data_IF_625215228050
#
_entry.id   IF_625215228050
#
_cell.length_a   1.000
_cell.length_b   1.000
_cell.length_c   1.000
_cell.angle_alpha   90.00
_cell.angle_beta   90.00
_cell.angle_gamma   90.00
#
_symmetry.space_group_name_H-M   'P 1'
#
loop_
_entity.id
_entity.type
_entity.pdbx_description
1 polymer ?
#
# COMPACT_ATOMS: atom_id res chain seq x y z
N UNK A 1 12.23 -15.46 -13.29
CA UNK A 1 11.11 -15.96 -13.32
C UNK A 1 11.47 -17.85 -13.95
N UNK A 2 10.85 -18.94 -13.15
CA UNK A 2 10.74 -20.13 -13.53
C UNK A 2 9.98 -20.78 -12.17
N UNK A 3 8.48 -21.52 -12.65
CA UNK A 3 7.96 -21.77 -12.06
C UNK A 3 7.98 -22.27 -11.06
N UNK A 4 9.18 -23.45 -10.94
CA UNK A 4 10.36 -24.22 -9.53
C UNK A 4 11.01 -23.99 -9.22
N UNK A 5 11.96 -22.57 -9.45
CA UNK A 5 12.79 -22.26 -8.69
C UNK A 5 13.57 -20.63 -9.04
N UNK A 6 12.53 -19.84 -9.76
CA UNK A 6 12.04 -18.31 -9.44
C UNK A 6 11.78 -17.72 -8.20
N UNK A 7 11.91 -16.55 -8.26
CA UNK A 7 11.23 -16.06 -6.72
C UNK A 7 9.31 -15.54 -7.52
N UNK A 8 9.43 -15.38 -8.44
CA UNK A 8 7.91 -15.38 -9.52
C UNK A 8 8.07 -16.34 -10.12
N UNK A 9 6.71 -16.72 -9.84
CA UNK A 9 5.82 -17.94 -10.80
C UNK A 9 5.93 -17.73 -12.05
N UNK A 10 5.35 -16.51 -12.35
CA UNK A 10 4.78 -15.55 -13.53
C UNK A 10 4.28 -14.24 -13.35
N UNK A 11 4.85 -13.75 -14.51
CA UNK A 11 5.16 -11.77 -14.81
C UNK A 11 3.99 -11.54 -15.97
N UNK A 12 3.20 -11.27 -16.06
CA UNK A 12 2.43 -10.80 -17.03
C UNK A 12 1.08 -9.71 -16.96
N UNK A 13 0.80 -9.26 -18.43
CA UNK A 13 0.09 -8.56 -18.60
C UNK A 13 -1.67 -8.53 -18.64
N UNK A 14 -1.40 -10.42 -18.67
CA UNK A 14 -2.85 -11.06 -18.94
C UNK A 14 -3.39 -10.92 -20.13
N UNK A 15 -5.24 -10.93 -20.44
CA UNK A 15 -5.76 -9.81 -21.09
C UNK A 15 -6.51 -8.72 -20.34
N UNK A 16 -5.89 -7.58 -19.32
CA UNK A 16 -6.42 -6.86 -18.70
C UNK A 16 -6.66 -5.41 -19.13
N UNK A 17 -7.51 -5.08 -19.32
CA UNK A 17 -7.62 -3.69 -19.71
C UNK A 17 -6.20 -2.65 -19.72
N UNK A 18 -5.64 -2.07 -20.37
CA UNK A 18 -4.45 -2.03 -21.11
C UNK A 18 -4.78 -0.18 -21.07
N UNK A 19 -5.85 0.50 -21.13
CA UNK A 19 -6.26 1.97 -21.64
C UNK A 19 -7.36 2.28 -20.56
N UNK A 20 -7.28 3.68 -19.44
CA UNK A 20 -6.26 4.51 -19.54
C UNK A 20 -4.65 4.13 -18.87
N UNK A 21 -4.91 3.16 -17.92
CA UNK A 21 -3.82 2.30 -17.07
C UNK A 21 -3.50 1.45 -18.06
N UNK A 22 -2.25 0.83 -17.88
CA UNK A 22 -1.29 -0.48 -18.23
C UNK A 22 -1.69 -0.88 -16.52
N UNK A 23 -2.20 -2.82 -16.87
CA UNK A 23 -2.11 -3.35 -15.53
C UNK A 23 -1.49 -4.66 -16.16
N UNK A 24 -0.79 -5.05 -14.51
CA UNK A 24 0.13 -6.48 -14.59
C UNK A 24 0.26 -7.31 -13.46
N UNK A 25 0.15 -8.38 -13.19
CA UNK A 25 0.16 -9.23 -12.52
C UNK A 25 1.23 -10.03 -11.84
N UNK A 26 1.95 -10.67 -11.27
CA UNK A 26 2.87 -11.27 -11.06
C UNK A 26 2.04 -12.82 -10.13
N UNK A 27 2.38 -13.86 -9.89
CA UNK A 27 2.51 -15.06 -9.14
C UNK A 27 3.60 -14.91 -8.49
N UNK A 28 3.57 -15.63 -7.31
CA UNK A 28 4.39 -15.82 -5.86
C UNK A 28 4.96 -17.30 -5.79
N UNK A 29 6.26 -17.06 -5.78
CA UNK A 29 6.47 -18.59 -5.31
C UNK A 29 6.33 -18.81 -3.77
N UNK A 30 6.50 -20.08 -3.94
CA UNK A 30 6.12 -20.75 -2.17
C UNK A 30 7.43 -21.51 -1.86
N UNK A 31 8.90 -20.91 -2.01
CA UNK A 31 10.08 -21.38 -1.80
C UNK A 31 10.06 -22.44 -0.94
N UNK A 32 9.77 -22.09 0.54
CA UNK A 32 9.81 -23.31 1.54
C UNK A 32 8.65 -23.64 1.88
N UNK A 33 7.78 -23.98 1.13
CA UNK A 33 6.14 -24.60 1.29
C UNK A 33 5.44 -24.26 2.55
N UNK A 34 5.72 -22.90 2.88
CA UNK A 34 4.39 -22.32 4.09
C UNK A 34 3.39 -22.59 3.75
N UNK A 35 2.76 -22.09 2.62
CA UNK A 35 1.79 -22.25 2.14
C UNK A 35 0.87 -23.53 2.24
N UNK A 36 0.00 -24.23 2.58
CA UNK A 36 -0.82 -25.10 2.56
C UNK A 36 -0.97 -25.68 0.62
N UNK A 37 -0.71 -26.78 0.46
CA UNK A 37 -0.64 -27.21 -1.08
C UNK A 37 -1.49 -27.17 -1.81
N UNK A 38 -3.50 -26.47 -1.40
CA UNK A 38 -4.44 -26.42 -2.06
C UNK A 38 -4.12 -25.07 -2.02
N UNK A 39 -3.90 -24.33 -1.27
CA UNK A 39 -3.79 -22.30 -1.48
C UNK A 39 -3.75 -22.84 -3.24
N UNK A 40 -4.32 -21.58 -3.53
CA UNK A 40 -4.02 -20.75 -4.81
C UNK A 40 -2.72 -19.86 -4.57
N UNK A 41 -2.05 -20.21 -6.24
CA UNK A 41 -0.66 -19.43 -5.96
C UNK A 41 -1.13 -17.50 -5.60
N UNK A 42 -0.27 -17.17 -4.52
CA UNK A 42 -0.42 -15.56 -4.14
C UNK A 42 -0.15 -15.00 -5.64
N UNK A 43 -0.85 -14.15 -5.44
CA UNK A 43 -1.17 -12.97 -6.61
C UNK A 43 -1.05 -11.47 -6.17
N UNK A 44 -0.27 -10.71 -7.20
CA UNK A 44 -0.34 -9.01 -6.93
C UNK A 44 -0.36 -8.58 -8.01
N UNK A 45 -0.91 -7.18 -7.83
CA UNK A 45 -1.34 -6.55 -9.35
C UNK A 45 -0.86 -5.10 -9.05
N UNK A 46 -0.18 -4.88 -10.05
CA UNK A 46 0.63 -3.64 -10.23
C UNK A 46 -0.25 -2.75 -11.69
N UNK A 47 -0.16 -1.58 -11.31
CA UNK A 47 -0.58 -0.32 -12.61
C UNK A 47 0.18 0.54 -12.59
N UNK A 48 -0.16 1.70 -13.76
CA UNK A 48 0.49 2.25 -14.30
C UNK A 48 0.39 3.17 -15.81
N UNK A 49 1.04 4.50 -15.94
CA UNK A 49 0.53 5.15 -17.10
C UNK A 49 1.51 4.42 -18.21
N UNK A 50 1.95 3.32 -18.23
CA UNK A 50 2.47 3.49 -19.07
C UNK A 50 3.43 1.20 -18.63
N UNK A 51 3.66 0.82 -19.55
CA UNK A 51 3.87 -0.63 -19.17
C UNK A 51 4.88 -0.66 -17.97
N UNK A 52 5.77 -0.19 -18.55
CA UNK A 52 7.05 0.13 -17.02
C UNK A 52 6.72 0.13 -15.94
N UNK A 53 5.91 1.46 -15.83
CA UNK A 53 5.59 1.51 -14.50
C UNK A 53 4.96 0.62 -13.75
N UNK A 54 3.69 0.25 -14.65
CA UNK A 54 2.87 -1.45 -13.84
C UNK A 54 3.49 -2.41 -13.91
N UNK A 55 4.55 -2.68 -14.39
CA UNK A 55 5.80 -4.22 -14.37
C UNK A 55 6.63 -3.81 -13.25
N UNK A 56 7.38 -2.12 -12.63
CA UNK A 56 8.05 -1.79 -12.05
C UNK A 56 7.39 -1.85 -10.69
N UNK A 57 6.02 -1.38 -10.39
CA UNK A 57 5.08 -1.56 -9.06
C UNK A 57 4.60 -3.31 -8.78
N UNK A 58 4.13 -3.56 -10.22
CA UNK A 58 4.49 -5.21 -9.60
C UNK A 58 5.04 -6.31 -9.60
N UNK A 59 6.48 -5.76 -9.53
CA UNK A 59 7.38 -6.56 -9.30
C UNK A 59 8.00 -6.38 -7.97
N UNK A 60 7.97 -5.01 -7.45
CA UNK A 60 8.20 -4.50 -6.20
C UNK A 60 7.29 -5.08 -5.07
N UNK A 61 6.04 -5.45 -5.59
CA UNK A 61 5.14 -5.30 -4.76
C UNK A 61 4.94 -6.89 -4.61
N UNK A 62 5.47 -7.91 -5.74
CA UNK A 62 5.65 -9.51 -5.92
C UNK A 62 6.84 -9.98 -4.98
N UNK A 63 7.87 -8.95 -5.31
CA UNK A 63 9.33 -9.29 -4.44
C UNK A 63 8.89 -9.41 -2.75
N UNK A 64 8.13 -8.25 -2.24
CA UNK A 64 8.15 -7.62 -1.02
C UNK A 64 7.51 -9.08 -0.18
N UNK A 65 5.86 -9.27 -1.51
CA UNK A 65 5.63 -10.61 -0.53
C UNK A 65 6.02 -11.67 -0.88
N UNK A 66 6.53 -12.16 -1.34
CA UNK A 66 7.98 -13.47 -1.73
C UNK A 66 8.60 -13.31 -0.37
N UNK A 67 9.39 -12.23 -0.23
CA UNK A 67 9.92 -12.40 0.52
C UNK A 67 9.78 -12.26 2.21
N UNK A 68 7.93 -12.18 2.73
CA UNK A 68 7.67 -12.20 3.62
C UNK A 68 7.09 -14.14 3.51
N UNK A 69 7.29 -14.33 2.55
CA UNK A 69 7.04 -16.10 2.44
C UNK A 69 8.58 -16.85 2.70
N UNK A 70 9.77 -15.91 2.28
CA UNK A 70 10.63 -16.63 2.21
C UNK A 70 11.61 -16.56 4.03
N UNK A 71 10.86 -17.82 4.73
CA UNK A 71 11.29 -17.66 6.39
C UNK A 71 12.30 -18.88 6.58
N UNK A 72 13.77 -18.44 6.46
CA UNK A 72 14.69 -19.77 7.25
C UNK A 72 14.13 -19.29 8.68
N UNK A 73 13.91 -20.92 9.00
CA UNK A 73 13.24 -21.05 10.74
C UNK A 73 15.11 -20.70 11.16
N UNK A 74 15.71 -20.93 10.84
CA UNK A 74 17.16 -21.49 11.67
C UNK A 74 17.84 -19.65 12.46
N UNK A 75 17.65 -18.66 11.56
CA UNK A 75 17.86 -17.85 11.37
C UNK A 75 16.64 -16.89 12.73
N UNK A 76 15.41 -17.44 13.25
CA UNK A 76 14.38 -16.96 14.19
C UNK A 76 15.41 -17.29 15.37
N UNK A 77 15.03 -16.10 16.10
CA UNK A 77 15.18 -16.31 17.84
C UNK A 77 14.35 -17.28 18.34
N UNK A 78 14.67 -18.01 19.55
CA UNK A 78 13.92 -18.55 20.27
C UNK A 78 12.99 -17.37 21.30
N UNK A 79 11.85 -17.29 21.59
CA UNK A 79 11.16 -16.78 22.46
C UNK A 79 9.88 -17.30 23.97
N UNK A 80 9.68 -17.19 24.42
CA UNK A 80 9.37 -17.80 25.90
C UNK A 80 7.76 -17.81 25.12
N UNK A 81 7.27 -17.45 24.07
CA UNK A 81 5.83 -17.85 23.49
C UNK A 81 5.99 -18.53 22.18
N UNK A 82 7.08 -18.87 21.63
CA UNK A 82 7.44 -19.15 20.33
C UNK A 82 9.29 -18.47 19.56
N UNK A 83 8.86 -17.94 18.92
CA UNK A 83 9.83 -17.46 17.68
C UNK A 83 9.62 -16.36 17.71
N UNK A 84 10.78 -15.53 17.21
CA UNK A 84 10.89 -13.94 17.72
C UNK A 84 11.99 -13.57 16.42
N UNK A 85 11.42 -12.35 16.13
CA UNK A 85 12.71 -11.69 14.80
C UNK A 85 12.94 -10.53 15.35
N UNK A 86 14.51 -10.08 14.96
CA UNK A 86 15.05 -8.55 14.90
C UNK A 86 13.95 -7.68 14.05
N UNK A 87 13.70 -6.52 14.93
CA UNK A 87 13.29 -5.28 14.17
C UNK A 87 13.90 -4.16 14.56
N UNK A 88 13.89 -3.04 14.14
CA UNK A 88 14.60 -1.85 14.27
C UNK A 88 13.43 -0.73 14.57
N UNK A 89 13.57 -0.02 15.44
CA UNK A 89 12.32 1.26 15.82
C UNK A 89 13.18 2.40 14.67
N UNK A 90 12.19 2.71 13.24
CA UNK A 90 13.02 3.47 13.02
C UNK A 90 13.07 5.23 13.16
N UNK A 91 12.96 5.33 14.31
CA UNK A 91 12.66 6.56 15.35
C UNK A 91 14.39 6.84 15.88
N UNK A 92 14.25 5.49 16.93
CA UNK A 92 15.16 5.66 17.88
C UNK A 92 16.22 4.40 17.29
N UNK A 93 16.28 4.21 16.34
CA UNK A 93 17.07 3.46 15.85
C UNK A 93 17.19 2.09 16.77
N UNK A 94 16.47 1.78 17.65
CA UNK A 94 16.87 0.90 18.63
C UNK A 94 16.49 -0.90 18.13
N UNK A 95 16.81 -1.47 18.23
CA UNK A 95 16.97 -3.11 17.66
C UNK A 95 15.34 -3.49 19.00
N UNK A 96 14.68 -4.17 18.54
CA UNK A 96 13.84 -5.00 19.32
C UNK A 96 13.26 -6.21 18.87
N UNK A 97 13.01 -7.31 19.67
CA UNK A 97 12.34 -8.16 19.55
C UNK A 97 11.35 -8.30 18.95
N UNK A 98 10.35 -8.97 17.82
CA UNK A 98 9.37 -8.95 18.03
C UNK A 98 8.60 -10.46 17.63
N UNK A 99 7.75 -10.67 17.54
CA UNK A 99 6.95 -12.03 17.54
C UNK A 99 6.81 -12.53 16.18
N UNK A 100 7.66 -13.49 15.67
CA UNK A 100 7.98 -13.73 14.28
C UNK A 100 6.95 -13.85 13.50
N UNK A 101 5.54 -14.18 14.07
CA UNK A 101 4.32 -14.47 13.07
C UNK A 101 3.94 -13.16 12.49
N UNK A 102 4.23 -11.56 13.29
CA UNK A 102 4.19 -10.43 12.81
C UNK A 102 5.12 -10.32 11.50
N UNK A 103 6.28 -10.69 11.47
CA UNK A 103 7.28 -9.98 10.26
C UNK A 103 7.23 -11.15 9.46
N UNK A 104 6.19 -12.21 9.39
CA UNK A 104 6.20 -13.37 8.78
C UNK A 104 4.90 -14.15 8.57
N UNK A 105 3.84 -13.51 8.45
CA UNK A 105 1.96 -14.09 9.13
C UNK A 105 1.43 -15.98 8.11
N UNK A 106 2.61 -15.49 7.05
CA UNK A 106 2.48 -17.44 6.82
C UNK A 106 2.62 -18.31 7.71
N UNK A 107 3.78 -18.00 8.39
CA UNK A 107 4.00 -18.72 9.53
C UNK A 107 3.12 -19.81 10.92
N UNK A 108 1.34 -18.87 10.46
CA UNK A 108 0.13 -18.87 11.46
C UNK A 108 -1.04 -18.95 10.82
N UNK A 109 -1.18 -18.95 9.02
CA UNK A 109 -2.07 -18.77 8.35
C UNK A 109 -2.64 -20.09 8.07
N UNK A 110 -3.72 -20.35 9.20
CA UNK A 110 -4.53 -21.63 8.67
C UNK A 110 -5.83 -21.24 7.62
N UNK A 111 -5.97 -21.69 6.83
CA UNK A 111 -7.31 -21.42 6.20
C UNK A 111 -7.83 -20.77 4.98
N UNK A 112 -6.86 -19.54 4.86
CA UNK A 112 -6.75 -18.72 4.42
C UNK A 112 -6.20 -18.66 3.23
N UNK A 113 -6.59 -17.80 1.93
CA UNK A 113 -5.49 -17.46 0.79
C UNK A 113 -4.59 -16.45 0.97
N UNK A 114 -3.34 -16.55 1.01
CA UNK A 114 -2.28 -16.03 1.31
C UNK A 114 -2.30 -14.42 0.73
N UNK A 115 -2.53 -13.58 1.15
CA UNK A 115 -2.13 -12.26 0.68
C UNK A 115 -0.69 -11.59 1.22
N UNK A 116 -0.08 -10.84 0.78
CA UNK A 116 1.30 -9.65 1.03
C UNK A 116 0.56 -8.65 2.12
N UNK A 117 1.39 -9.26 3.64
CA UNK A 117 0.87 -8.69 4.83
C UNK A 117 1.37 -7.21 4.24
N UNK A 118 0.02 -6.40 5.35
CA UNK A 118 0.21 -4.75 5.73
C UNK A 118 1.47 -4.01 6.14
N UNK A 119 2.07 -4.08 5.18
CA UNK A 119 3.70 -3.36 5.44
C UNK A 119 5.30 -4.42 4.60
N UNK A 120 4.60 -4.99 3.84
CA UNK A 120 5.97 -5.95 3.10
C UNK A 120 5.46 -4.59 2.01
N UNK A 121 7.33 -4.47 1.77
CA UNK A 121 7.42 -3.30 0.96
C UNK A 121 8.82 -3.62 0.64
N UNK A 122 9.24 -3.19 -0.58
CA UNK A 122 10.23 -3.24 -1.51
C UNK A 122 10.25 -1.66 -2.38
N UNK A 123 11.88 -1.54 -2.29
CA UNK A 123 12.42 -0.05 -3.42
C UNK A 123 13.71 -0.37 -3.56
N UNK A 124 13.49 0.94 -4.06
CA UNK A 124 15.21 0.86 -5.01
C UNK A 124 16.53 1.61 -3.90
N UNK A 125 15.57 1.57 -2.66
CA UNK A 125 16.61 2.31 -1.25
C UNK A 125 15.53 1.89 -0.20
N UNK A 126 16.22 1.43 1.06
CA UNK A 126 15.93 1.48 2.38
C UNK A 126 15.01 2.76 2.58
N UNK A 127 14.73 3.91 2.31
CA UNK A 127 13.79 4.93 2.65
C UNK A 127 12.62 4.57 2.03
N UNK A 128 12.68 3.95 0.58
CA UNK A 128 11.20 4.34 -0.12
C UNK A 128 10.94 2.69 0.03
N UNK A 129 11.61 1.80 0.63
CA UNK A 129 10.76 0.45 0.63
C UNK A 129 10.34 0.57 2.18
N UNK A 130 10.66 1.71 3.26
CA UNK A 130 10.39 1.84 4.85
C UNK A 130 9.14 3.10 4.38
N UNK A 131 9.24 3.38 3.43
CA UNK A 131 8.31 5.01 3.14
C UNK A 131 6.78 4.13 2.98
N UNK A 132 7.06 3.15 1.70
CA UNK A 132 5.79 2.42 1.31
C UNK A 132 5.20 1.36 2.34
N UNK A 133 5.91 0.58 3.31
CA UNK A 133 5.62 -0.57 4.16
C UNK A 133 4.64 0.61 5.11
N UNK A 134 5.29 1.38 5.81
CA UNK A 134 4.31 2.69 6.44
C UNK A 134 2.87 3.29 5.76
N UNK A 135 3.42 3.53 4.92
CA UNK A 135 2.38 4.21 4.06
C UNK A 135 0.97 3.46 3.78
N UNK A 136 1.54 1.72 3.60
CA UNK A 136 0.06 0.99 3.89
C UNK A 136 -0.22 0.64 4.83
N UNK A 137 0.22 0.97 6.28
CA UNK A 137 -0.29 1.04 7.50
C UNK A 137 -1.14 2.55 7.46
N UNK A 138 -0.37 3.13 7.47
CA UNK A 138 -1.62 4.83 7.58
C UNK A 138 -2.59 4.60 6.57
N UNK A 139 -3.10 3.84 5.21
CA UNK A 139 -4.15 3.84 4.61
C UNK A 139 -5.01 2.67 5.43
N UNK A 140 -4.04 2.15 5.97
CA UNK A 140 -5.32 0.42 6.64
C UNK A 140 -5.83 1.36 8.20
N UNK A 141 -5.26 2.78 8.57
CA UNK A 141 -5.51 3.41 9.88
C UNK A 141 -6.42 4.00 9.10
N UNK A 142 -6.53 4.80 8.07
CA UNK A 142 -7.09 6.05 7.32
C UNK A 142 -8.49 5.21 7.36
N UNK A 143 -8.45 4.32 6.56
CA UNK A 143 -9.79 3.72 6.91
C UNK A 143 -10.65 3.48 7.91
N UNK A 144 -9.92 3.06 8.57
CA UNK A 144 -10.49 2.68 10.21
C UNK A 144 -10.69 3.81 10.53
N UNK A 145 -10.31 4.88 10.83
CA UNK A 145 -10.62 6.41 11.30
C UNK A 145 -12.00 6.92 10.47
N UNK A 146 -11.73 7.12 8.89
CA UNK A 146 -12.52 7.18 8.23
C UNK A 146 -14.16 7.07 8.81
N UNK A 147 -14.25 5.20 8.55
CA UNK A 147 -15.41 4.63 9.37
C UNK A 147 -16.08 4.77 10.44
N UNK A 148 -15.31 5.28 11.44
CA UNK A 148 -15.77 5.78 12.90
C UNK A 148 -15.93 7.40 12.50
N UNK A 149 -15.92 7.61 11.65
CA UNK A 149 -15.72 9.19 11.84
C UNK A 149 -16.92 9.90 11.17
N UNK A 150 -17.58 10.88 12.26
CA UNK A 150 -18.68 11.58 11.71
C UNK A 150 -19.07 12.81 12.10
N UNK A 151 -17.38 13.56 11.41
CA UNK A 151 -17.50 14.62 11.42
C UNK A 151 -17.43 15.21 10.07
N UNK A 152 -17.48 17.05 9.43
CA UNK A 152 -17.46 17.38 8.86
C UNK A 152 -15.91 16.91 7.77
N UNK A 153 -15.50 16.94 6.53
CA UNK A 153 -14.93 16.52 5.66
C UNK A 153 -14.15 17.77 4.46
N UNK A 154 -13.38 18.22 4.39
CA UNK A 154 -13.13 19.21 3.92
C UNK A 154 -12.84 19.26 2.33
N UNK A 155 -13.67 19.46 1.73
CA UNK A 155 -13.78 18.68 0.24
C UNK A 155 -12.64 19.87 -0.19
N UNK A 156 -11.57 19.29 -1.14
CA UNK A 156 -10.48 20.24 -2.39
C UNK A 156 -11.42 20.34 -3.55
N UNK A 157 -10.87 21.86 -3.67
CA UNK A 157 -11.04 22.35 -5.00
C UNK A 157 -9.50 21.46 -6.42
N UNK A 158 -10.70 20.25 -6.21
CA UNK A 158 -9.86 19.46 -7.98
C UNK A 158 -9.46 20.41 -9.03
N UNK A 159 -9.89 21.10 -9.16
CA UNK A 159 -9.64 22.00 -10.80
C UNK A 159 -8.29 22.96 -10.11
N UNK A 160 -8.72 23.29 -9.35
CA UNK A 160 -7.92 24.71 -8.59
C UNK A 160 -6.14 24.25 -7.51
N UNK A 161 -5.95 23.05 -7.64
CA UNK A 161 -5.32 22.79 -6.52
C UNK A 161 -4.08 21.98 -7.39
N UNK A 162 -2.82 22.93 -6.95
CA UNK A 162 -1.33 22.28 -7.78
C UNK A 162 -1.15 21.16 -7.47
N UNK A 163 -1.20 20.78 -8.95
CA UNK A 163 -0.72 19.45 -9.38
C UNK A 163 0.50 19.45 -10.10
N UNK A 164 1.33 18.26 -9.53
CA UNK A 164 2.58 18.33 -10.45
C UNK A 164 1.96 17.35 -11.89
N UNK A 165 3.16 17.56 -13.27
CA UNK A 165 2.98 17.13 -14.68
C UNK A 165 1.78 15.50 -14.58
N UNK A 166 2.30 15.08 -14.04
CA UNK A 166 1.74 13.49 -13.33
C UNK A 166 0.52 13.35 -13.16
N UNK A 167 0.19 13.88 -12.12
CA UNK A 167 -1.61 13.99 -11.51
C UNK A 167 -2.05 14.64 -12.34
N UNK A 168 -1.80 15.84 -12.64
CA UNK A 168 -1.88 16.72 -13.74
C UNK A 168 -2.93 16.28 -15.21
N UNK A 169 -1.72 15.34 -15.01
CA UNK A 169 -2.23 14.12 -16.59
C UNK A 169 -3.74 12.92 -16.26
N UNK A 170 -3.65 12.60 -15.15
CA UNK A 170 -4.42 11.69 -13.95
C UNK A 170 -6.10 12.60 -13.97
N UNK A 171 -5.64 13.46 -13.85
CA UNK A 171 -7.19 15.16 -13.20
C UNK A 171 -7.73 14.84 -15.13
N UNK A 172 -7.00 15.16 -16.07
CA UNK A 172 -6.83 15.23 -17.53
C UNK A 172 -7.99 14.06 -17.86
N UNK A 173 -7.31 13.00 -18.06
CA UNK A 173 -8.04 11.70 -18.11
C UNK A 173 -9.34 11.04 -17.39
N UNK A 174 -9.35 11.68 -16.20
CA UNK A 174 -10.47 11.75 -15.56
C UNK A 174 -11.69 12.87 -15.83
N UNK A 175 -11.07 13.58 -16.34
CA UNK A 175 -12.04 15.10 -17.02
C UNK A 175 -12.71 14.15 -18.34
N UNK A 176 -11.96 13.63 -19.30
CA UNK A 176 -12.57 12.89 -20.48
C UNK A 176 -13.09 11.69 -20.36
N UNK A 177 -13.20 10.87 -19.59
CA UNK A 177 -14.20 9.74 -19.10
C UNK A 177 -15.56 10.08 -18.65
N UNK A 178 -15.47 11.43 -18.03
CA UNK A 178 -17.16 12.31 -18.45
C UNK A 178 -17.19 12.05 -16.59
N UNK A 179 -16.95 11.62 -15.84
CA UNK A 179 -16.95 11.33 -14.76
C UNK A 179 -16.74 12.03 -13.39
N UNK A 180 -17.40 12.78 -12.70
CA UNK A 180 -16.98 14.21 -11.79
C UNK A 180 -15.97 13.66 -10.60
N UNK A 181 -14.75 13.96 -10.78
CA UNK A 181 -13.97 13.41 -9.44
C UNK A 181 -14.35 14.13 -8.45
N UNK A 182 -14.42 13.65 -7.24
CA UNK A 182 -14.93 14.54 -6.08
C UNK A 182 -13.59 14.55 -4.97
N UNK A 183 -12.64 15.34 -4.15
CA UNK A 183 -11.45 14.93 -3.40
C UNK A 183 -12.25 15.82 -1.92
N UNK A 184 -11.66 14.72 -0.91
CA UNK A 184 -11.78 15.49 0.25
C UNK A 184 -10.07 15.32 1.06
N UNK A 185 -9.95 16.28 1.68
CA UNK A 185 -8.75 16.34 2.90
C UNK A 185 -9.07 15.30 3.73
N UNK A 186 -8.46 14.57 4.33
CA UNK A 186 -8.31 13.58 5.14
C UNK A 186 -7.18 13.84 6.03
N UNK A 187 -6.22 14.75 5.82
CA UNK A 187 -5.12 14.64 7.15
C UNK A 187 -5.71 15.29 8.22
N UNK A 188 -6.96 15.50 8.47
CA UNK A 188 -6.94 16.11 10.16
C UNK A 188 -7.60 14.25 11.06
N UNK A 189 -7.41 13.54 10.02
CA UNK A 189 -7.91 12.32 10.66
C UNK A 189 -6.59 11.52 11.42
N UNK A 190 -5.48 11.40 10.58
CA UNK A 190 -4.05 10.92 10.71
C UNK A 190 -2.60 11.96 11.25
N UNK A 191 -3.05 13.44 10.82
CA UNK A 191 -2.32 14.27 10.84
C UNK A 191 -1.07 14.01 9.97
N UNK A 192 -1.39 13.38 9.02
CA UNK A 192 -0.64 12.58 7.91
C UNK A 192 -1.41 12.85 6.34
N UNK A 193 -0.71 13.89 5.10
CA UNK A 193 -1.51 14.05 3.90
C UNK A 193 -2.12 12.97 3.59
N UNK A 194 -3.37 13.12 3.68
CA UNK A 194 -4.06 11.73 2.89
C UNK A 194 -5.53 12.69 2.26
N UNK A 195 -6.15 11.71 1.22
CA UNK A 195 -6.84 12.32 0.76
C UNK A 195 -8.27 10.77 0.20
N UNK A 196 -9.59 11.20 0.34
CA UNK A 196 -10.44 10.83 -0.24
C UNK A 196 -10.47 10.65 -1.85
N UNK A 197 -10.87 10.28 -2.67
CA UNK A 197 -11.46 10.62 -4.36
C UNK A 197 -12.49 9.85 -4.50
N UNK A 198 -13.74 10.24 -4.78
CA UNK A 198 -14.82 9.74 -5.70
C UNK A 198 -14.97 9.89 -6.80
N UNK A 199 -15.02 8.78 -7.50
CA UNK A 199 -14.93 8.75 -8.86
C UNK A 199 -16.57 8.02 -9.23
N UNK A 200 -17.87 8.98 -9.58
CA UNK A 200 -18.85 7.37 -9.88
C UNK A 200 -18.94 7.12 -8.32
N UNK A 201 -19.03 5.95 -8.55
CA UNK A 201 -19.65 4.91 -7.41
C UNK A 201 -18.30 4.85 -6.80
N UNK A 202 -17.27 4.80 -6.80
CA UNK A 202 -16.17 4.29 -5.81
C UNK A 202 -15.33 5.95 -5.31
N UNK A 203 -15.25 5.28 -4.42
CA UNK A 203 -13.89 5.94 -3.32
C UNK A 203 -12.89 5.15 -2.87
N UNK A 204 -11.75 5.84 -3.22
CA UNK A 204 -10.76 5.15 -3.49
C UNK A 204 -9.64 6.07 -1.96
N UNK A 205 -8.77 5.86 -0.85
CA UNK A 205 -8.11 6.23 -0.33
C UNK A 205 -6.51 6.46 -0.39
N UNK A 206 -5.70 7.68 -0.13
CA UNK A 206 -4.71 7.58 -0.48
C UNK A 206 -4.17 8.66 0.78
N UNK A 207 -2.36 8.15 0.97
CA UNK A 207 -1.96 8.81 1.92
C UNK A 207 -0.21 8.87 1.32
N UNK A 208 0.01 10.08 1.36
CA UNK A 208 1.13 10.73 0.29
C UNK A 208 2.02 11.30 1.52
N UNK A 209 3.20 11.64 0.95
CA UNK A 209 4.22 13.05 1.67
C UNK A 209 3.74 14.32 2.22
N UNK A 210 3.11 14.57 1.15
CA UNK A 210 2.08 15.85 0.87
C UNK A 210 0.88 15.75 0.29
N UNK A 211 0.13 16.60 0.41
CA UNK A 211 -1.66 16.57 -0.19
C UNK A 211 -1.28 16.38 -1.59
N UNK A 212 -0.89 17.30 -2.35
CA UNK A 212 -0.61 16.91 -3.90
C UNK A 212 0.03 15.57 -4.20
N UNK A 213 0.94 15.14 -3.53
CA UNK A 213 0.97 13.35 -3.99
C UNK A 213 -0.10 12.42 -3.38
N UNK A 214 -0.59 12.64 -2.19
CA UNK A 214 -1.67 11.98 -1.89
C UNK A 214 -2.62 12.03 -3.22
N UNK A 215 -3.53 12.99 -3.55
CA UNK A 215 -4.39 13.58 -4.18
C UNK A 215 -3.85 12.80 -5.83
N UNK A 216 -2.66 13.00 -6.23
CA UNK A 216 -2.01 12.51 -7.45
C UNK A 216 -2.48 10.46 -7.31
N UNK A 217 -1.94 10.08 -5.71
CA UNK A 217 -2.25 8.51 -6.05
C UNK A 217 -3.36 8.65 -5.63
N UNK A 218 -4.20 9.36 -5.67
CA UNK A 218 -5.93 9.18 -5.16
C UNK A 218 -6.70 9.31 -6.81
N UNK A 219 -5.47 9.94 -7.19
CA UNK A 219 -6.35 10.14 -8.92
C UNK A 219 -5.68 8.94 -9.62
N UNK A 220 -4.92 7.99 -9.38
CA UNK A 220 -4.57 7.17 -10.23
C UNK A 220 -5.06 5.98 -9.66
N UNK A 221 -5.62 6.10 -8.54
CA UNK A 221 -6.61 4.97 -7.96
C UNK A 221 -7.67 4.93 -8.62
N UNK A 222 -8.22 6.21 -8.44
CA UNK A 222 -9.53 6.33 -9.03
C UNK A 222 -9.61 6.27 -10.45
N UNK A 223 -8.92 6.18 -11.52
CA UNK A 223 -8.58 6.01 -12.79
C UNK A 223 -8.83 4.73 -12.81
N UNK A 224 -8.38 3.51 -11.63
CA UNK A 224 -8.08 2.63 -12.37
C UNK A 224 -9.15 2.11 -11.83
N UNK A 225 -10.04 2.36 -10.38
CA UNK A 225 -11.51 1.92 -10.28
C UNK A 225 -12.34 1.79 -11.44
N UNK A 226 -12.35 3.12 -12.22
CA UNK A 226 -13.25 3.60 -13.05
C UNK A 226 -12.91 2.49 -14.19
N UNK A 227 -11.86 2.36 -14.55
CA UNK A 227 -11.18 1.28 -15.48
C UNK A 227 -11.66 -0.29 -15.46
N UNK A 228 -11.16 -0.67 -14.43
CA UNK A 228 -12.03 -1.98 -13.59
C UNK A 228 -13.36 -2.45 -13.91
N UNK A 229 -14.12 -1.24 -13.00
CA UNK A 229 -15.81 -1.53 -13.36
C UNK A 229 -15.77 -1.18 -14.44
N UNK A 230 -15.50 -0.23 -15.70
CA UNK A 230 -16.22 -0.11 -17.04
C UNK A 230 -16.01 -1.60 -17.67
N UNK A 231 -14.35 -2.20 -17.25
CA UNK A 231 -14.26 -3.26 -18.20
C UNK A 231 -15.23 -4.42 -17.73
N UNK A 232 -15.70 -4.78 -16.81
CA UNK A 232 -16.06 -5.74 -15.11
C UNK A 232 -14.80 -6.55 -15.16
N UNK A 233 -13.78 -5.95 -14.66
CA UNK A 233 -12.41 -7.01 -14.15
C UNK A 233 -12.63 -6.44 -12.46
N UNK A 234 -13.36 -7.14 -11.48
CA UNK A 234 -13.21 -6.58 -10.17
C UNK A 234 -11.74 -7.46 -9.31
N UNK A 235 -10.79 -8.31 -10.21
CA UNK A 235 -9.88 -8.51 -10.12
C UNK A 235 -8.79 -7.70 -9.80
N UNK A 236 -8.82 -6.59 -10.94
CA UNK A 236 -7.46 -5.88 -11.32
C UNK A 236 -8.32 -3.91 -10.23
N UNK A 237 -9.69 -4.23 -9.93
CA UNK A 237 -9.74 -2.79 -9.24
C UNK A 237 -8.59 -2.80 -8.07
N UNK A 238 -8.57 -1.31 -7.37
CA UNK A 238 -7.98 -0.97 -6.32
C UNK A 238 -9.17 -1.65 -5.13
N UNK A 239 -8.38 -1.44 -4.27
CA UNK A 239 -9.73 -1.28 -2.23
C UNK A 239 -10.76 -0.20 -2.90
N UNK A 240 -11.69 0.06 -2.46
CA UNK A 240 -12.37 0.75 -2.18
C UNK A 240 -13.17 0.86 -1.09
N UNK A 241 -13.89 2.02 -0.52
CA UNK A 241 -14.18 2.37 0.70
C UNK A 241 -15.41 3.02 0.48
N UNK A 242 -16.50 3.17 1.17
CA UNK A 242 -17.82 3.62 0.88
C UNK A 242 -17.76 4.99 0.79
N UNK A 243 -18.21 6.05 -0.02
CA UNK A 243 -18.82 7.25 -0.23
C UNK A 243 -18.81 8.17 0.61
N UNK A 244 -18.39 9.20 0.89
CA UNK A 244 -18.53 10.25 1.91
C UNK A 244 -19.73 10.82 1.18
N UNK A 245 -21.00 10.81 2.41
CA UNK A 245 -22.03 11.55 2.37
C UNK A 245 -22.34 13.10 2.24
N UNK A 246 -23.24 13.46 1.39
CA UNK A 246 -22.83 14.52 1.56
C UNK A 246 -23.55 15.71 2.85
N UNK A 247 -23.79 14.92 4.07
CA UNK A 247 -24.04 15.81 5.37
C UNK A 247 -22.08 16.20 5.87
N UNK A 248 -20.91 15.43 5.69
CA UNK A 248 -20.14 15.53 5.87
C UNK A 248 -18.98 16.04 5.00
N UNK A 249 -20.13 17.08 3.54
CA UNK A 249 -19.08 17.36 3.13
C UNK A 249 -19.32 19.06 3.33
N UNK A 250 -17.49 19.42 3.39
CA UNK A 250 -17.87 20.97 3.91
C UNK A 250 -17.23 22.16 2.46
N UNK A 251 -17.42 22.99 2.40
CA UNK A 251 -17.05 23.75 1.24
C UNK A 251 -15.47 24.06 0.77
N UNK A 252 -15.29 24.26 -0.10
CA UNK A 252 -13.32 24.24 -0.43
C UNK A 252 -13.06 25.41 0.41
N UNK A 253 -13.31 26.31 0.68
CA UNK A 253 -13.37 27.68 1.09
C UNK A 253 -13.22 27.81 2.82
N UNK A 254 -13.79 26.93 3.14
CA UNK A 254 -13.81 26.61 4.78
C UNK A 254 -12.73 26.13 5.27
N UNK A 255 -12.20 25.27 5.10
CA UNK A 255 -10.35 24.70 5.39
C UNK A 255 -9.21 24.58 4.36
N UNK A 256 -8.31 25.68 5.13
CA UNK A 256 -7.03 25.08 4.77
C UNK A 256 -6.03 25.10 6.19
N UNK A 257 -6.36 23.55 7.12
CA UNK A 257 -5.49 23.88 8.56
C UNK A 257 -3.85 23.99 7.71
N UNK A 258 -3.33 25.65 8.43
CA UNK A 258 -2.25 25.86 8.35
C UNK A 258 -1.13 24.59 8.13
N UNK A 259 -0.55 23.77 7.09
CA UNK A 259 0.72 22.86 7.32
C UNK A 259 1.51 23.52 8.12
N UNK A 260 1.53 22.92 9.41
CA UNK A 260 2.87 22.86 10.05
C UNK A 260 3.62 21.79 9.78
N UNK A 261 4.74 22.08 9.32
CA UNK A 261 5.37 20.85 8.44
C UNK A 261 5.25 19.38 9.25
N UNK A 262 5.06 18.43 7.97
CA UNK A 262 4.20 17.17 8.52
C UNK A 262 5.51 16.09 8.65
N UNK A 263 5.37 16.05 9.98
CA UNK A 263 6.42 14.78 10.54
C UNK A 263 6.59 13.27 9.71
N UNK A 264 7.50 13.06 9.42
CA UNK A 264 7.53 11.52 8.50
C UNK A 264 6.55 10.41 8.96
N UNK A 265 5.96 9.83 8.58
CA UNK A 265 4.54 8.62 8.53
C UNK A 265 4.90 8.14 9.67
N UNK A 266 6.64 7.76 10.09
CA UNK A 266 6.59 6.71 11.33
C UNK A 266 6.36 7.47 12.71
N UNK A 267 6.78 8.91 12.88
CA UNK A 267 6.69 9.94 13.85
C UNK A 267 4.87 10.13 13.80
N UNK A 268 4.14 10.20 12.83
CA UNK A 268 2.59 10.51 13.05
C UNK A 268 1.93 9.36 13.57
N UNK A 269 2.68 8.44 13.13
CA UNK A 269 2.01 6.75 13.56
C UNK A 269 2.40 6.66 15.37
N UNK A 270 3.71 7.13 15.32
CA UNK A 270 4.16 7.35 16.79
C UNK A 270 3.50 8.10 17.91
N UNK A 271 3.34 9.56 16.92
CA UNK A 271 2.06 10.22 18.00
C UNK A 271 0.48 10.19 17.96
N UNK A 272 0.27 8.85 17.28
CA UNK A 272 -1.10 8.67 17.71
C UNK A 272 -0.88 6.93 18.59
N UNK A 273 0.00 6.95 18.84
CA UNK A 273 0.23 5.49 20.05
C UNK A 273 0.58 4.31 19.61
N UNK A 274 1.13 4.44 18.40
CA UNK A 274 1.85 3.28 17.87
C UNK A 274 3.41 2.94 17.48
N UNK A 275 3.82 2.05 17.82
CA UNK A 275 5.37 1.84 17.40
C UNK A 275 5.82 0.77 16.34
N UNK A 276 6.07 2.09 15.31
CA UNK A 276 6.18 1.64 13.84
C UNK A 276 7.34 0.81 14.06
N UNK A 277 7.80 -0.51 14.35
CA UNK A 277 9.00 -1.71 13.88
C UNK A 277 9.33 -2.17 12.21
N UNK A 278 10.96 -1.99 11.88
CA UNK A 278 10.76 -2.71 10.45
C UNK A 278 11.73 -3.25 10.45
N UNK A 279 11.54 -4.53 9.73
CA UNK A 279 12.23 -5.97 9.82
C UNK A 279 12.98 -5.90 8.49
N UNK A 280 13.69 -6.38 8.56
CA UNK A 280 14.86 -6.63 6.85
C UNK A 280 14.10 -7.96 6.49
N UNK A 281 13.38 -8.36 5.11
CA UNK A 281 13.18 -9.33 4.27
C UNK A 281 14.10 -10.60 3.63
N UNK A 282 15.21 -10.57 4.40
CA UNK A 282 16.54 -11.15 4.24
C UNK A 282 16.78 -12.41 4.22
N UNK A 283 15.96 -13.22 4.46
CA UNK A 283 15.85 -14.42 4.96
C UNK A 283 16.64 -15.83 3.95
N UNK A 284 15.66 -14.98 2.55
CA UNK A 284 16.70 -15.42 1.83
C UNK A 284 17.67 -14.86 0.71
N UNK A 285 19.06 -15.15 0.77
CA UNK A 285 19.99 -14.24 0.31
C UNK A 285 20.43 -14.08 -1.12
N UNK A 286 19.51 -14.91 -2.22
CA UNK A 286 19.23 -14.86 -3.42
C UNK A 286 18.19 -13.60 -4.11
N UNK A 287 17.58 -13.99 -2.88
CA UNK A 287 16.39 -12.40 -3.21
C UNK A 287 17.04 -11.05 -3.04
N UNK A 288 17.72 -10.88 -1.70
CA UNK A 288 18.06 -10.19 -1.16
C UNK A 288 19.58 -9.18 -1.70
N UNK A 289 20.22 -10.51 -2.76
CA UNK A 289 21.09 -9.81 -3.66
C UNK A 289 20.80 -8.88 -5.08
N UNK A 290 19.37 -9.61 -4.95
CA UNK A 290 18.73 -9.09 -6.25
C UNK A 290 17.97 -7.82 -5.92
N UNK A 291 17.29 -7.36 -4.84
CA UNK A 291 16.61 -6.11 -4.35
C UNK A 291 16.84 -6.13 -2.55
N UNK A 292 17.92 -5.35 -2.01
CA UNK A 292 18.35 -5.67 -0.79
C UNK A 292 17.65 -4.90 -0.04
N UNK A 293 16.45 -3.56 -0.50
CA UNK A 293 15.51 -3.23 0.27
C UNK A 293 13.85 -4.10 -0.12
N UNK A 294 14.34 -4.90 0.88
CA UNK A 294 13.15 -6.12 1.01
C UNK A 294 12.60 -5.39 2.67
N UNK A 295 11.54 -4.87 3.39
CA UNK A 295 11.24 -4.70 4.63
C UNK A 295 9.86 -4.86 4.81
N UNK A 296 9.75 -5.64 6.11
CA UNK A 296 8.46 -6.07 6.53
C UNK A 296 7.72 -4.50 7.67
N UNK A 297 7.32 -3.48 7.36
CA UNK A 297 7.04 -2.89 8.61
C UNK A 297 5.84 -3.49 9.35
N UNK A 298 5.87 -3.57 10.80
CA UNK A 298 4.93 -3.55 11.65
C UNK A 298 4.91 -2.84 12.73
N UNK A 299 3.12 -2.49 13.44
CA UNK A 299 2.78 -1.36 13.88
C UNK A 299 2.30 -2.55 15.40
N UNK A 300 3.58 -1.66 16.22
CA UNK A 300 2.94 -2.44 17.64
C UNK A 300 1.58 -1.50 18.91
N UNK A 301 1.39 -2.03 19.26
CA UNK A 301 0.31 -1.07 20.45
C UNK A 301 1.32 -1.07 21.49
N UNK A 302 1.14 0.18 22.14
CA UNK A 302 1.69 0.83 23.65
C UNK A 302 0.80 -0.02 24.49
#
# INVERSE_FOLDING_TARGET
>A
MDSRTGLLEFLDERDWPQFPQWVCEAGLSDPFGLLPAWAPVPTVVGHGLDRDEARTEVLLAALAGYASLAVDHRRLLPDRNGTAEWGWDPISGAPRPIPAELAFPALVAEGSAYRPPTGAAAGPSWQEALSEGTRQHCAVLLEQRLADFEGPLPRLDVPGFPLNERADHLRRLLGEVGEPAVAHDLTGLLSIPACALRVGADTVLAVGSTLTAALGEALDRGLLAWQARTEDRPDCAPHTVPGIPAEQETSPEASRPKSTGTPPSARALRALGFTPVVIALDHDPEAARILPYLVQVVILDE
#
